data_IF_321092756874
#
_entry.id   IF_321092756874
#
_cell.length_a   1.000
_cell.length_b   1.000
_cell.length_c   1.000
_cell.angle_alpha   90.00
_cell.angle_beta   90.00
_cell.angle_gamma   90.00
#
_symmetry.space_group_name_H-M   'P 1'
#
loop_
_entity.id
_entity.type
_entity.pdbx_description
1 polymer ?
#
# COMPACT_ATOMS: atom_id res chain seq x y z
N UNK A 1 5.75 16.24 5.86
CA UNK A 1 4.72 15.16 5.72
C UNK A 1 4.78 14.19 4.28
N UNK A 2 4.44 13.15 4.33
CA UNK A 2 4.64 12.15 3.18
C UNK A 2 3.75 11.55 3.04
N UNK A 3 3.32 11.23 1.38
CA UNK A 3 2.10 10.22 1.36
C UNK A 3 2.73 9.46 0.74
N UNK A 4 2.41 8.06 1.20
CA UNK A 4 2.86 6.45 0.28
C UNK A 4 1.40 6.47 -0.01
N UNK A 5 1.99 5.84 -1.53
CA UNK A 5 0.97 4.74 -1.93
C UNK A 5 1.34 3.40 -2.43
N UNK A 6 1.17 2.49 -1.85
CA UNK A 6 1.90 1.34 -1.57
C UNK A 6 0.43 0.33 -2.89
N UNK A 7 1.53 -0.14 -3.60
CA UNK A 7 0.48 -1.20 -4.45
C UNK A 7 1.04 -2.24 -4.37
N UNK A 8 0.13 -3.19 -3.59
CA UNK A 8 0.84 -5.32 -3.70
C UNK A 8 0.15 -6.03 -4.59
N UNK A 9 0.90 -6.86 -5.17
CA UNK A 9 0.71 -7.73 -5.58
C UNK A 9 -0.07 -8.74 -4.65
N UNK A 10 0.45 -9.23 -3.74
CA UNK A 10 -0.12 -10.14 -3.01
C UNK A 10 -1.26 -9.15 -1.48
N UNK A 11 -1.99 -10.01 -0.84
CA UNK A 11 -2.62 -9.58 0.60
C UNK A 11 -1.45 -9.72 1.40
N UNK A 12 -0.45 -8.83 1.65
CA UNK A 12 0.21 -8.43 2.71
C UNK A 12 0.26 -7.28 3.78
N UNK A 13 -1.29 -7.01 3.84
CA UNK A 13 -1.95 -6.03 3.87
C UNK A 13 -1.65 -5.73 6.13
N UNK A 14 -2.06 -7.40 6.16
CA UNK A 14 -2.22 -7.42 7.83
C UNK A 14 -0.57 -7.35 8.33
N UNK A 15 0.13 -7.61 7.58
CA UNK A 15 1.58 -7.89 8.19
C UNK A 15 2.60 -6.13 7.95
N UNK A 16 1.80 -6.10 6.81
CA UNK A 16 2.57 -4.46 6.87
C UNK A 16 1.53 -3.58 8.11
N UNK A 17 0.11 -3.33 8.35
CA UNK A 17 -0.50 -2.61 9.18
C UNK A 17 0.23 -3.11 10.80
N UNK A 18 0.38 -4.07 11.00
CA UNK A 18 1.23 -4.56 12.38
C UNK A 18 2.48 -3.88 12.52
N UNK A 19 3.17 -4.14 11.40
CA UNK A 19 5.14 -3.41 11.08
C UNK A 19 4.26 -1.65 11.47
N UNK A 20 3.99 -1.42 10.70
CA UNK A 20 3.55 0.24 10.81
C UNK A 20 2.83 0.72 12.34
N UNK A 21 2.26 -0.03 12.90
CA UNK A 21 1.89 0.30 14.55
C UNK A 21 3.13 0.09 15.20
N UNK A 22 4.01 -0.47 14.99
CA UNK A 22 5.21 -0.60 16.32
C UNK A 22 6.10 0.26 16.18
N UNK A 23 6.08 1.05 14.66
CA UNK A 23 6.63 2.14 14.83
C UNK A 23 5.52 3.62 15.17
N UNK A 24 5.05 3.53 15.62
CA UNK A 24 3.66 4.67 15.83
C UNK A 24 2.94 5.17 14.70
N UNK A 25 2.73 4.42 13.62
CA UNK A 25 2.08 4.98 12.55
C UNK A 25 0.95 4.35 12.89
N UNK A 26 -0.34 5.30 12.88
CA UNK A 26 -1.64 4.62 13.53
C UNK A 26 -2.89 4.89 11.94
N UNK A 27 -2.58 5.78 10.91
CA UNK A 27 -3.38 6.15 10.10
C UNK A 27 -3.23 4.82 8.47
N UNK A 28 -4.22 4.26 8.55
CA UNK A 28 -4.09 3.80 7.28
C UNK A 28 -4.87 3.36 6.35
N UNK A 29 -5.17 3.64 4.95
CA UNK A 29 -6.42 2.77 4.24
C UNK A 29 -6.27 2.08 3.39
N UNK A 30 -7.23 1.02 3.58
CA UNK A 30 -6.93 -0.07 2.13
C UNK A 30 -8.11 -0.23 1.76
N UNK A 31 -7.58 0.05 0.22
CA UNK A 31 -8.72 -0.50 -0.99
C UNK A 31 -7.65 -1.59 -1.99
N UNK A 32 -9.59 -2.68 -1.88
CA UNK A 32 -8.68 -3.50 -2.88
C UNK A 32 -9.28 -3.44 -4.53
N UNK A 33 -7.94 -2.94 -5.67
CA UNK A 33 -8.14 -2.31 -7.47
C UNK A 33 -7.76 -3.43 -7.60
N UNK A 34 -8.21 -3.08 -9.52
CA UNK A 34 -7.37 -4.36 -10.41
C UNK A 34 -6.49 -3.32 -10.98
N UNK A 35 -5.04 -3.66 -11.01
CA UNK A 35 -4.52 -3.02 -12.22
C UNK A 35 -3.47 -3.90 -12.94
N UNK A 36 -2.79 -3.34 -13.59
CA UNK A 36 -2.27 -4.13 -14.73
C UNK A 36 -0.41 -3.14 -14.67
N UNK A 37 0.50 -4.24 -14.00
CA UNK A 37 1.93 -3.68 -14.06
C UNK A 37 2.54 -3.88 -15.40
N UNK A 38 3.83 -3.69 -15.19
CA UNK A 38 5.12 -3.73 -16.23
C UNK A 38 5.25 -5.65 -16.40
N UNK A 39 5.24 -6.35 -15.66
CA UNK A 39 5.19 -8.18 -15.31
C UNK A 39 3.95 -8.15 -15.90
N UNK A 40 4.47 -9.81 -16.84
CA UNK A 40 3.02 -10.50 -16.63
C UNK A 40 2.29 -11.32 -15.61
N UNK A 41 1.37 -10.74 -16.04
CA UNK A 41 0.39 -11.52 -14.75
C UNK A 41 0.70 -13.22 -14.66
N UNK A 42 0.40 -14.04 -13.56
CA UNK A 42 0.28 -15.02 -13.51
C UNK A 42 -0.61 -15.73 -14.48
N UNK A 43 -0.53 -17.07 -14.79
CA UNK A 43 -1.43 -18.02 -16.33
C UNK A 43 -2.41 -18.56 -14.90
N UNK A 44 -3.60 -18.28 -15.41
CA UNK A 44 -5.00 -18.65 -15.04
C UNK A 44 -5.56 -20.26 -15.46
N UNK A 45 -5.25 -21.59 -14.82
CA UNK A 45 -5.61 -22.56 -15.88
C UNK A 45 -7.12 -22.64 -15.51
N UNK A 46 -7.63 -23.36 -16.50
CA UNK A 46 -9.32 -22.85 -15.93
C UNK A 46 -10.12 -24.52 -15.80
N UNK A 47 -10.84 -24.52 -15.02
CA UNK A 47 -11.34 -26.37 -14.58
C UNK A 47 -11.54 -27.27 -15.60
N UNK A 48 -11.46 -26.77 -16.71
CA UNK A 48 -11.17 -27.55 -17.78
C UNK A 48 -9.86 -28.59 -18.34
N UNK A 49 -9.33 -27.68 -17.50
CA UNK A 49 -7.91 -28.17 -17.86
C UNK A 49 -6.83 -28.03 -19.14
N UNK A 50 -7.47 -27.31 -20.21
CA UNK A 50 -7.26 -27.28 -21.48
C UNK A 50 -7.03 -25.99 -21.68
N UNK A 51 -7.17 -24.90 -21.08
CA UNK A 51 -7.40 -23.33 -21.16
C UNK A 51 -6.27 -22.77 -20.15
N UNK A 52 -5.48 -21.92 -20.77
CA UNK A 52 -4.53 -21.09 -20.20
C UNK A 52 -5.32 -19.57 -20.38
N UNK A 53 -5.51 -18.94 -19.63
CA UNK A 53 -5.98 -17.67 -19.32
C UNK A 53 -4.96 -16.39 -18.89
N UNK A 54 -4.44 -15.35 -19.01
CA UNK A 54 -3.45 -14.71 -19.26
C UNK A 54 -3.83 -13.38 -18.84
N UNK A 55 -4.55 -12.86 -17.69
CA UNK A 55 -5.51 -11.67 -17.40
C UNK A 55 -4.89 -10.25 -17.66
N UNK A 56 -5.70 -9.69 -18.19
CA UNK A 56 -5.25 -8.22 -18.72
C UNK A 56 -5.04 -7.26 -17.44
N UNK A 57 -5.97 -7.60 -16.47
CA UNK A 57 -5.64 -7.26 -15.10
C UNK A 57 -5.82 -7.62 -13.84
N UNK A 58 -4.75 -8.06 -12.60
CA UNK A 58 -5.22 -8.56 -11.37
C UNK A 58 -5.53 -7.58 -10.63
N UNK A 59 -5.89 -8.46 -9.64
CA UNK A 59 -6.32 -8.34 -8.41
C UNK A 59 -5.16 -7.42 -7.43
N UNK A 60 -5.20 -6.54 -6.91
CA UNK A 60 -4.18 -6.13 -6.13
C UNK A 60 -4.69 -4.96 -5.02
N UNK A 61 -4.06 -4.50 -3.80
CA UNK A 61 -4.33 -3.97 -2.42
C UNK A 61 -3.70 -2.71 -2.98
N UNK A 62 -4.20 -1.45 -2.71
CA UNK A 62 -3.81 -0.16 -2.70
C UNK A 62 -4.02 0.35 -1.01
N UNK A 63 -2.30 0.61 -0.55
CA UNK A 63 -2.59 0.99 1.17
C UNK A 63 -2.48 2.79 0.74
N UNK A 64 -3.00 3.12 1.22
CA UNK A 64 -2.74 4.69 1.38
C UNK A 64 -1.86 5.23 3.35
N UNK A 65 -0.64 5.70 3.34
CA UNK A 65 -0.71 6.41 4.77
C UNK A 65 0.20 7.93 4.74
N UNK A 66 -0.18 8.31 5.61
CA UNK A 66 0.34 9.63 5.99
C UNK A 66 1.43 9.68 6.78
N UNK A 67 2.39 10.17 6.61
CA UNK A 67 3.45 9.83 8.04
C UNK A 67 4.60 11.14 7.99
N UNK A 68 5.22 11.56 9.05
CA UNK A 68 6.28 12.28 9.21
C UNK A 68 7.47 11.85 8.19
N UNK A 69 8.01 12.95 7.70
CA UNK A 69 9.29 12.67 6.75
C UNK A 69 9.92 11.53 7.97
N UNK A 70 10.47 11.97 9.10
CA UNK A 70 11.52 11.61 9.83
C UNK A 70 11.10 9.87 9.99
N UNK A 71 10.36 9.65 9.70
CA UNK A 71 9.67 8.23 9.52
C UNK A 71 9.99 7.71 8.62
N UNK A 72 10.04 8.43 7.50
CA UNK A 72 10.25 7.66 6.07
C UNK A 72 11.08 5.97 5.33
N UNK A 73 12.53 6.38 6.13
CA UNK A 73 12.93 5.17 5.65
C UNK A 73 12.53 3.84 6.61
N UNK A 74 12.05 4.35 8.13
CA UNK A 74 11.29 2.67 8.95
C UNK A 74 10.06 2.48 8.30
N UNK A 75 9.43 3.32 7.50
CA UNK A 75 8.33 2.84 6.91
C UNK A 75 8.12 2.15 5.70
N UNK A 76 9.20 2.69 5.02
CA UNK A 76 9.61 1.77 3.74
C UNK A 76 10.37 0.59 4.15
N UNK A 77 11.29 0.40 4.93
CA UNK A 77 11.89 -0.97 5.11
C UNK A 77 10.91 -2.09 5.68
N UNK A 78 9.81 -1.45 6.66
CA UNK A 78 8.65 -2.36 7.27
C UNK A 78 7.84 -3.06 5.73
N UNK A 79 7.82 -1.81 4.77
CA UNK A 79 6.61 -2.43 3.75
C UNK A 79 7.44 -3.79 2.87
N UNK A 80 9.07 -3.03 2.67
CA UNK A 80 9.93 -3.82 1.97
C UNK A 80 9.79 -5.76 2.49
N UNK A 81 10.27 -5.31 3.69
CA UNK A 81 10.26 -6.68 4.55
C UNK A 81 8.92 -7.66 4.29
N UNK A 82 7.87 -7.28 4.54
CA UNK A 82 6.45 -7.37 4.86
C UNK A 82 6.14 -7.50 3.21
N UNK A 83 6.48 -7.16 2.10
CA UNK A 83 6.11 -7.58 0.52
C UNK A 83 6.75 -8.10 -0.05
N UNK A 84 6.89 -8.82 -1.57
CA UNK A 84 7.73 -9.73 -1.68
C UNK A 84 7.32 -9.07 -3.56
N UNK A 85 6.31 -8.42 -3.54
CA UNK A 85 6.00 -7.99 -4.58
C UNK A 85 5.04 -6.88 -4.99
N UNK A 86 5.50 -4.91 -5.68
CA UNK A 86 4.73 -4.26 -5.78
C UNK A 86 5.66 -3.30 -5.88
N UNK A 87 4.87 -1.78 -5.91
CA UNK A 87 5.24 -0.76 -5.92
C UNK A 87 5.02 0.93 -4.86
N UNK A 88 6.09 1.63 -4.02
CA UNK A 88 5.92 2.15 -3.63
C UNK A 88 6.16 3.76 -3.99
N UNK A 89 5.27 4.68 -4.08
CA UNK A 89 5.09 5.83 -4.59
C UNK A 89 5.14 6.75 -2.70
N UNK A 90 5.68 7.74 -3.17
CA UNK A 90 6.06 8.73 -2.50
C UNK A 90 5.83 10.28 -3.04
N UNK A 91 4.84 10.63 -2.06
CA UNK A 91 4.78 12.05 -2.62
C UNK A 91 4.94 13.17 -1.20
N UNK A 92 4.73 14.52 -1.25
CA UNK A 92 4.85 15.56 -0.17
C UNK A 92 3.48 15.46 -0.01
N UNK A 93 2.84 15.18 1.59
CA UNK A 93 1.87 16.32 1.61
C UNK A 93 1.66 17.54 2.03
N UNK A 94 1.08 18.38 1.63
CA UNK A 94 0.88 19.92 1.53
C UNK A 94 0.57 20.04 3.43
N UNK A 95 -0.82 19.44 3.37
CA UNK A 95 -1.60 19.61 4.60
C UNK A 95 -2.33 18.60 5.37
N UNK A 96 -2.15 18.21 6.17
CA UNK A 96 -3.40 17.24 6.75
C UNK A 96 -4.09 18.05 8.25
N UNK A 97 -5.18 18.01 8.04
CA UNK A 97 -6.51 18.71 8.44
C UNK A 97 -7.31 17.62 9.07
N UNK A 98 -7.36 17.46 10.57
CA UNK A 98 -8.45 16.90 11.43
C UNK A 98 -10.04 17.52 11.14
N UNK A 99 -10.43 17.15 10.60
CA UNK A 99 -11.95 17.56 10.58
C UNK A 99 -13.31 17.82 11.46
N UNK A 100 -12.97 17.05 12.75
CA UNK A 100 -13.29 17.35 14.27
C UNK A 100 -13.04 18.45 14.86
N UNK A 101 -11.85 18.37 14.94
CA UNK A 101 -11.31 19.74 15.85
C UNK A 101 -10.56 21.02 15.08
N UNK A 102 -10.32 21.03 13.69
CA UNK A 102 -9.82 21.89 12.64
C UNK A 102 -8.38 21.78 12.58
N UNK A 103 -7.58 20.80 13.98
CA UNK A 103 -6.07 21.18 13.94
C UNK A 103 -5.37 20.59 12.79
N UNK A 104 -4.47 20.97 12.47
CA UNK A 104 -3.37 20.46 11.20
C UNK A 104 -2.05 19.99 11.81
N UNK A 105 -1.39 19.39 10.48
CA UNK A 105 0.27 19.19 10.73
C UNK A 105 0.35 17.40 11.23
N UNK A 106 1.93 17.09 11.84
CA UNK A 106 2.17 15.68 11.76
C UNK A 106 0.84 15.33 12.80
N UNK A 107 0.70 15.93 13.91
CA UNK A 107 0.20 15.62 15.18
C UNK A 107 -1.41 15.14 14.66
N UNK A 108 -2.02 15.41 13.53
CA UNK A 108 -3.24 14.62 13.25
C UNK A 108 -3.36 13.67 12.49
N UNK A 109 -2.17 13.30 12.14
CA UNK A 109 -1.75 11.79 11.12
C UNK A 109 -1.59 10.61 11.72
#
# INVERSE_FOLDING_TARGET
MLKLEIILAENDVMNISEGLKEIGIGGLTVIKVRGRGAKTAAEIHTSKGMEVFVPHFADKYRLMVVIPESKEEKTVDIIKKNSREGKIFISQMLRAIDISSGNEGEEVI
#
